data_IF_263579297426
#
_entry.id   IF_263579297426
#
_cell.length_a   1.000
_cell.length_b   1.000
_cell.length_c   1.000
_cell.angle_alpha   90.00
_cell.angle_beta   90.00
_cell.angle_gamma   90.00
#
_symmetry.space_group_name_H-M   'P 1'
#
loop_
_entity.id
_entity.type
_entity.pdbx_description
1 polymer ?
#
# COMPACT_ATOMS: atom_id res chain seq x y z
N UNK A 1 23.72 -62.55 -8.82
CA UNK A 1 22.68 -61.80 -8.07
C UNK A 1 22.29 -60.62 -8.59
N UNK A 2 21.98 -59.92 -9.05
CA UNK A 2 21.77 -58.44 -9.69
C UNK A 2 20.41 -57.71 -8.71
N UNK A 3 20.75 -56.20 -8.51
CA UNK A 3 19.69 -55.97 -7.92
C UNK A 3 19.92 -54.41 -8.57
N UNK A 4 19.09 -54.17 -9.45
CA UNK A 4 19.25 -52.88 -9.90
C UNK A 4 18.20 -52.22 -9.31
N UNK A 5 18.06 -51.12 -8.51
CA UNK A 5 17.21 -50.60 -7.68
C UNK A 5 16.96 -49.28 -8.81
N UNK A 6 15.81 -49.37 -9.49
CA UNK A 6 15.23 -48.27 -10.20
C UNK A 6 15.09 -47.38 -9.21
N UNK A 7 15.57 -46.32 -9.18
CA UNK A 7 15.14 -44.52 -8.43
C UNK A 7 13.68 -44.60 -9.69
N UNK A 8 13.15 -44.40 -9.20
CA UNK A 8 11.43 -43.84 -9.69
C UNK A 8 11.57 -42.56 -8.95
N UNK A 9 12.34 -41.24 -9.84
CA UNK A 9 12.45 -40.26 -10.26
C UNK A 9 10.59 -39.39 -10.21
N UNK A 10 10.02 -39.83 -9.20
CA UNK A 10 8.61 -38.97 -9.16
C UNK A 10 8.52 -37.97 -10.31
N UNK A 11 8.11 -37.67 -11.05
CA UNK A 11 7.86 -36.51 -11.71
C UNK A 11 6.61 -35.81 -11.35
N UNK A 12 6.95 -34.79 -10.64
CA UNK A 12 5.95 -33.97 -10.15
C UNK A 12 5.65 -33.50 -10.96
N UNK A 13 3.86 -33.71 -11.10
CA UNK A 13 3.18 -32.81 -12.42
C UNK A 13 3.67 -31.72 -12.48
N UNK A 14 4.50 -30.76 -13.82
CA UNK A 14 4.73 -29.00 -13.82
C UNK A 14 2.95 -28.86 -14.15
N UNK A 15 2.39 -28.59 -13.18
CA UNK A 15 1.03 -28.04 -13.54
C UNK A 15 1.62 -26.56 -14.61
N UNK A 16 0.79 -27.07 -16.11
CA UNK A 16 1.33 -26.26 -16.77
C UNK A 16 0.53 -24.44 -16.43
N UNK A 17 1.23 -23.57 -16.07
CA UNK A 17 0.85 -22.64 -15.91
C UNK A 17 0.01 -21.91 -16.85
N UNK A 18 -1.11 -21.69 -17.05
CA UNK A 18 -1.83 -20.73 -18.19
C UNK A 18 -2.10 -19.31 -17.92
N UNK A 19 -1.21 -18.18 -18.59
CA UNK A 19 -1.86 -17.02 -18.24
C UNK A 19 -3.09 -16.57 -18.79
N UNK A 20 -3.46 -17.13 -19.71
CA UNK A 20 -5.48 -16.76 -20.17
C UNK A 20 -5.90 -16.54 -18.87
N UNK A 21 -6.21 -17.85 -18.30
CA UNK A 21 -6.76 -18.52 -17.43
C UNK A 21 -6.59 -17.71 -16.31
N UNK A 22 -5.42 -17.54 -15.77
CA UNK A 22 -4.62 -16.69 -14.49
C UNK A 22 -5.75 -15.29 -14.47
N UNK A 23 -4.96 -14.53 -15.77
CA UNK A 23 -5.91 -13.35 -16.08
C UNK A 23 -7.57 -13.38 -16.32
N UNK A 24 -7.96 -13.88 -16.82
CA UNK A 24 -9.85 -14.02 -15.81
C UNK A 24 -9.93 -14.66 -14.90
N UNK A 25 -9.45 -15.63 -14.76
CA UNK A 25 -9.69 -15.47 -13.03
C UNK A 25 -9.80 -14.03 -11.81
N UNK A 26 -8.60 -13.60 -12.22
CA UNK A 26 -8.16 -11.91 -11.66
C UNK A 26 -9.25 -11.06 -11.76
N UNK A 27 -9.45 -10.66 -13.33
CA UNK A 27 -10.37 -9.93 -13.81
C UNK A 27 -11.62 -10.49 -13.25
N UNK A 28 -12.30 -11.64 -13.59
CA UNK A 28 -13.62 -11.84 -12.64
C UNK A 28 -13.43 -11.33 -11.30
N UNK A 29 -12.27 -11.39 -10.20
CA UNK A 29 -12.35 -11.32 -9.50
C UNK A 29 -12.54 -10.00 -8.90
N UNK A 30 -11.62 -9.00 -9.35
CA UNK A 30 -11.80 -7.55 -10.10
C UNK A 30 -13.56 -7.09 -10.22
N UNK A 31 -13.40 -7.79 -11.03
CA UNK A 31 -15.29 -7.38 -11.45
C UNK A 31 -16.43 -7.65 -10.08
N UNK A 32 -16.19 -8.99 -9.67
CA UNK A 32 -16.67 -9.45 -8.71
C UNK A 32 -16.83 -8.83 -7.11
N UNK A 33 -15.55 -7.89 -6.82
CA UNK A 33 -15.09 -7.02 -5.56
C UNK A 33 -15.83 -5.54 -6.50
N UNK A 34 -16.26 -5.04 -7.59
CA UNK A 34 -16.37 -3.58 -7.76
C UNK A 34 -17.60 -3.70 -7.94
N UNK A 35 -18.39 -4.47 -8.34
CA UNK A 35 -20.23 -4.53 -8.24
C UNK A 35 -20.55 -4.99 -6.82
N UNK A 36 -19.62 -5.95 -5.63
CA UNK A 36 -19.96 -5.94 -4.46
C UNK A 36 -19.87 -4.48 -4.03
N UNK A 37 -19.05 -3.46 -4.23
CA UNK A 37 -18.61 -2.72 -3.80
C UNK A 37 -20.16 -1.39 -4.35
N UNK A 38 -19.96 -1.67 -5.34
CA UNK A 38 -21.19 -0.85 -5.86
C UNK A 38 -22.63 -1.01 -5.16
N UNK A 39 -22.69 -2.32 -5.15
CA UNK A 39 -23.92 -2.53 -4.48
C UNK A 39 -23.65 -2.13 -2.96
N UNK A 40 -22.77 -2.21 -2.19
CA UNK A 40 -23.36 -1.69 -1.20
C UNK A 40 -22.79 -0.13 -0.68
N UNK A 41 -22.48 0.67 -1.64
CA UNK A 41 -22.65 1.68 -1.49
C UNK A 41 -23.67 2.23 -2.17
N UNK A 42 -24.66 1.84 -3.30
CA UNK A 42 -25.88 1.43 -3.65
C UNK A 42 -26.63 1.82 -3.05
N UNK A 43 -26.60 0.32 -1.70
CA UNK A 43 -27.61 0.35 -0.24
C UNK A 43 -27.42 1.22 0.68
N UNK A 44 -26.58 1.33 0.98
CA UNK A 44 -26.35 2.93 2.03
C UNK A 44 -26.72 3.89 1.43
N UNK A 45 -26.45 4.50 0.21
CA UNK A 45 -26.85 5.50 -0.43
C UNK A 45 -28.78 5.49 -0.49
N UNK A 46 -29.39 4.81 -0.81
CA UNK A 46 -30.59 4.68 -1.17
C UNK A 46 -31.63 4.09 0.06
N UNK A 47 -31.37 3.22 0.92
CA UNK A 47 -31.83 3.00 2.25
C UNK A 47 -31.28 3.19 3.35
N UNK A 48 -30.20 3.64 3.66
CA UNK A 48 -29.84 3.55 4.96
C UNK A 48 -28.87 5.74 5.26
N UNK A 49 -30.03 6.56 5.31
CA UNK A 49 -29.77 8.17 5.07
C UNK A 49 -29.02 8.31 6.27
N UNK A 50 -28.67 7.58 7.60
CA UNK A 50 -27.37 7.70 8.50
C UNK A 50 -26.38 7.52 8.06
N UNK A 51 -26.05 6.34 7.11
CA UNK A 51 -24.65 6.21 6.19
C UNK A 51 -24.46 6.72 5.31
N UNK A 52 -25.35 7.07 4.54
CA UNK A 52 -25.63 7.90 3.31
C UNK A 52 -24.65 9.73 3.75
N UNK A 53 -25.03 9.98 5.03
CA UNK A 53 -24.24 11.35 5.75
C UNK A 53 -23.21 10.73 6.25
N UNK A 54 -22.80 9.76 6.76
CA UNK A 54 -21.54 9.27 6.65
C UNK A 54 -20.64 9.12 5.02
N UNK A 55 -21.34 8.98 4.15
CA UNK A 55 -20.54 8.72 3.10
C UNK A 55 -20.51 9.97 2.58
N UNK A 56 -21.32 10.98 2.63
CA UNK A 56 -21.07 12.78 1.99
C UNK A 56 -19.93 13.32 3.17
N UNK A 57 -20.42 13.26 4.51
CA UNK A 57 -18.79 13.35 5.04
C UNK A 57 -17.32 12.87 4.82
N UNK A 58 -17.19 11.87 4.30
CA UNK A 58 -16.43 11.26 3.96
C UNK A 58 -16.24 12.17 2.32
N UNK A 59 -16.92 12.14 1.65
CA UNK A 59 -16.40 12.68 0.53
C UNK A 59 -16.28 14.32 0.94
N UNK A 60 -16.60 14.73 1.49
CA UNK A 60 -16.23 15.82 1.76
C UNK A 60 -14.44 16.45 2.76
N UNK A 61 -14.12 15.32 3.47
CA UNK A 61 -12.88 15.17 3.71
C UNK A 61 -12.23 14.81 3.08
N UNK A 62 -12.44 14.32 1.45
CA UNK A 62 -11.26 14.15 0.87
C UNK A 62 -11.21 15.13 -0.43
N UNK A 63 -12.19 15.98 -0.67
CA UNK A 63 -12.41 17.02 -1.14
C UNK A 63 -11.61 18.38 -0.09
N UNK A 64 -11.73 18.07 0.67
CA UNK A 64 -10.70 19.34 1.62
C UNK A 64 -9.67 18.63 1.21
N UNK A 65 -9.15 17.73 1.43
CA UNK A 65 -7.99 16.70 1.71
C UNK A 65 -6.83 17.46 0.50
N UNK A 66 -7.43 17.03 -0.92
CA UNK A 66 -7.26 17.24 -2.41
C UNK A 66 -6.85 18.70 -3.02
N UNK A 67 -7.97 19.40 -2.20
CA UNK A 67 -7.74 20.45 -2.30
C UNK A 67 -7.23 21.94 -1.56
N UNK A 68 -6.75 21.54 -0.28
CA UNK A 68 -5.90 22.11 0.66
C UNK A 68 -4.74 21.54 1.14
N UNK A 69 -4.09 20.60 1.11
CA UNK A 69 -2.55 19.41 0.95
C UNK A 69 -1.73 20.32 0.21
N UNK A 70 -1.23 21.76 0.56
CA UNK A 70 0.04 22.65 -0.02
C UNK A 70 0.11 23.08 1.42
N UNK A 71 1.36 23.32 1.36
CA UNK A 71 2.22 24.51 2.68
C UNK A 71 2.07 25.53 3.02
N UNK A 72 0.89 26.29 2.15
CA UNK A 72 -0.03 27.61 2.25
C UNK A 72 -1.33 27.33 3.13
N UNK A 73 -1.19 26.43 3.21
CA UNK A 73 -2.89 26.12 3.85
C UNK A 73 -2.65 25.07 5.11
N UNK A 74 -1.40 25.23 5.65
CA UNK A 74 -1.27 24.74 7.06
C UNK A 74 -2.16 25.11 8.00
N UNK A 75 -2.03 26.80 8.37
CA UNK A 75 -2.75 26.66 9.42
C UNK A 75 -4.50 26.40 9.10
N UNK A 76 -5.29 26.70 8.03
CA UNK A 76 -6.21 25.95 7.65
C UNK A 76 -6.78 24.24 7.80
N UNK A 77 -6.04 23.71 7.49
CA UNK A 77 -5.68 22.35 8.01
C UNK A 77 -5.18 21.46 9.62
N UNK A 78 -4.84 22.39 10.19
CA UNK A 78 -4.86 22.48 11.79
C UNK A 78 -6.03 22.67 12.49
N UNK A 79 -6.29 23.95 12.19
CA UNK A 79 -7.73 24.09 12.54
C UNK A 79 -8.97 23.26 11.95
N UNK A 80 -8.83 22.80 10.81
CA UNK A 80 -9.96 21.70 10.57
C UNK A 80 -9.68 20.49 11.87
N UNK A 81 -8.30 20.03 11.82
CA UNK A 81 -8.21 18.67 12.33
C UNK A 81 -8.65 19.06 14.06
N UNK A 82 -8.18 20.17 14.82
CA UNK A 82 -8.32 20.38 16.40
C UNK A 82 -9.32 20.26 17.03
N UNK A 83 -10.32 20.35 16.42
CA UNK A 83 -12.13 20.19 16.62
C UNK A 83 -12.46 18.50 16.57
N UNK A 84 -11.70 17.43 15.62
CA UNK A 84 -11.91 16.18 16.00
C UNK A 84 -11.25 15.45 17.06
N UNK A 85 -12.09 14.60 17.54
CA UNK A 85 -11.73 13.45 18.13
C UNK A 85 -10.72 12.43 17.59
N UNK A 86 -9.88 11.46 18.17
CA UNK A 86 -9.48 10.75 17.39
C UNK A 86 -9.45 10.03 16.57
N UNK A 87 -10.97 9.13 16.67
CA UNK A 87 -11.68 8.02 15.83
C UNK A 87 -12.22 8.71 14.62
N UNK A 88 -12.54 9.99 14.39
CA UNK A 88 -13.12 11.03 13.40
C UNK A 88 -11.48 11.71 12.86
N UNK A 89 -10.51 11.99 13.27
CA UNK A 89 -9.21 12.61 12.80
C UNK A 89 -8.69 11.21 11.79
N UNK A 90 -8.93 10.09 12.55
CA UNK A 90 -8.66 8.76 12.37
C UNK A 90 -8.45 8.23 10.16
N UNK A 91 -9.64 8.30 10.00
CA UNK A 91 -9.90 8.46 8.33
C UNK A 91 -9.61 9.47 7.64
N UNK A 92 -9.32 10.92 8.30
CA UNK A 92 -8.97 12.19 7.34
C UNK A 92 -7.43 11.75 7.31
N UNK A 93 -6.56 11.87 8.11
CA UNK A 93 -4.94 11.72 8.65
C UNK A 93 -5.13 10.36 7.85
N UNK A 94 -5.57 9.11 7.78
CA UNK A 94 -4.77 7.86 6.71
C UNK A 94 -5.48 8.13 5.40
N UNK A 95 -6.34 8.98 5.26
CA UNK A 95 -6.88 9.06 3.28
C UNK A 95 -5.83 10.53 3.15
N UNK A 96 -5.24 11.21 3.72
CA UNK A 96 -4.17 12.51 3.95
C UNK A 96 -2.90 11.84 3.64
N UNK A 97 -2.07 10.93 4.16
CA UNK A 97 -1.10 10.26 4.00
C UNK A 97 -0.72 9.16 3.10
N UNK A 98 -2.06 8.88 2.67
CA UNK A 98 -1.96 7.85 1.45
C UNK A 98 -2.27 8.86 0.08
N UNK A 99 -3.03 10.31 0.36
CA UNK A 99 -2.69 10.93 -0.59
C UNK A 99 -0.89 11.78 -0.96
N UNK A 100 -0.52 11.76 0.76
CA UNK A 100 0.55 12.25 0.63
C UNK A 100 1.82 11.29 0.10
N UNK A 101 1.46 10.00 0.30
CA UNK A 101 2.41 8.82 -0.42
C UNK A 101 1.89 8.67 -2.06
N UNK A 102 1.06 9.37 -2.46
CA UNK A 102 1.30 9.48 -4.33
C UNK A 102 2.23 10.59 -4.49
N UNK A 103 2.20 11.78 -4.01
CA UNK A 103 2.88 13.09 -4.71
C UNK A 103 3.42 13.20 -3.00
N UNK A 104 4.94 12.79 -3.06
CA UNK A 104 6.19 13.31 -2.33
C UNK A 104 6.36 14.67 -2.09
N UNK A 105 6.45 15.06 -2.82
CA UNK A 105 7.05 16.66 -2.82
C UNK A 105 6.18 18.02 -2.67
N UNK A 106 4.96 17.87 -2.49
CA UNK A 106 3.95 19.06 -1.95
C UNK A 106 3.42 19.00 -0.82
N UNK A 107 3.18 17.50 -0.30
CA UNK A 107 2.02 17.55 0.88
C UNK A 107 2.28 16.65 1.85
N UNK A 108 3.71 16.17 2.16
CA UNK A 108 3.98 15.27 3.55
C UNK A 108 3.95 15.98 4.28
N UNK A 109 4.77 17.17 4.20
CA UNK A 109 5.23 18.28 5.82
C UNK A 109 4.18 18.91 6.18
N UNK A 110 3.01 19.33 5.18
CA UNK A 110 1.83 19.83 5.36
C UNK A 110 0.73 18.95 6.75
N UNK A 111 0.61 17.63 6.49
CA UNK A 111 -0.23 17.09 7.13
C UNK A 111 0.60 16.49 8.25
N UNK A 112 1.90 16.25 8.29
CA UNK A 112 2.58 15.94 9.64
C UNK A 112 2.58 17.42 10.37
N UNK A 113 2.92 18.23 10.23
CA UNK A 113 3.19 19.71 10.94
C UNK A 113 2.12 19.86 11.48
N UNK A 114 0.32 19.30 10.51
CA UNK A 114 -0.91 19.89 10.79
C UNK A 114 -1.44 19.09 12.52
N UNK A 115 -0.88 17.79 12.15
CA UNK A 115 -1.18 16.54 13.13
C UNK A 115 -0.62 16.70 14.47
N UNK A 116 0.70 16.96 14.21
CA UNK A 116 1.59 17.43 15.52
C UNK A 116 0.78 18.36 16.23
N UNK A 117 0.51 19.53 15.38
CA UNK A 117 -0.02 20.83 16.19
C UNK A 117 -1.48 20.44 16.61
N UNK A 118 -2.71 19.46 15.75
CA UNK A 118 -3.60 19.37 16.39
C UNK A 118 -3.34 18.05 17.43
N UNK A 119 -2.74 17.59 17.58
CA UNK A 119 -2.91 15.92 18.19
C UNK A 119 -1.90 15.71 19.55
N UNK A 120 -0.62 16.61 19.12
CA UNK A 120 0.85 16.33 19.37
C UNK A 120 1.59 15.42 18.54
N UNK A 121 3.02 15.24 19.07
CA UNK A 121 3.84 14.29 17.80
C UNK A 121 3.90 12.71 17.69
N UNK A 122 3.16 12.59 19.15
CA UNK A 122 2.86 11.00 19.29
C UNK A 122 1.93 10.56 18.44
N UNK A 123 0.79 11.19 18.24
CA UNK A 123 -0.26 11.06 17.25
C UNK A 123 -0.10 11.24 16.37
N UNK A 124 0.82 12.25 15.84
CA UNK A 124 1.32 12.29 14.45
C UNK A 124 2.14 11.07 14.05
N UNK A 125 2.86 10.59 14.53
CA UNK A 125 3.88 9.59 14.49
C UNK A 125 2.82 8.36 13.88
N UNK A 126 1.89 8.13 15.37
CA UNK A 126 0.55 6.79 14.51
C UNK A 126 -0.03 7.64 13.60
N UNK A 127 -0.37 7.96 13.23
CA UNK A 127 -1.49 8.32 11.98
C UNK A 127 -0.68 8.45 10.72
N UNK A 128 0.42 8.84 10.75
CA UNK A 128 1.71 8.82 9.37
C UNK A 128 2.18 7.37 9.61
N UNK A 129 2.57 6.68 10.57
CA UNK A 129 2.74 5.16 10.15
C UNK A 129 1.68 4.81 9.89
N UNK A 130 0.75 4.17 10.21
CA UNK A 130 -0.67 4.02 9.83
C UNK A 130 -1.16 4.07 8.19
N UNK A 131 -1.00 5.17 8.12
CA UNK A 131 -0.91 5.73 6.28
C UNK A 131 -0.16 5.18 5.81
N UNK A 132 0.94 5.38 5.92
CA UNK A 132 2.52 4.81 4.74
C UNK A 132 1.84 2.97 4.82
N UNK A 133 1.91 2.63 6.28
CA UNK A 133 1.55 0.92 6.24
C UNK A 133 0.66 0.39 5.53
N UNK A 134 -1.02 1.21 5.59
CA UNK A 134 -1.49 0.96 4.13
C UNK A 134 -1.59 1.21 3.26
N UNK A 135 -1.34 2.11 2.80
CA UNK A 135 -0.78 2.56 1.65
C UNK A 135 0.20 1.55 0.57
N UNK A 136 1.20 0.93 1.52
CA UNK A 136 2.26 0.18 1.17
C UNK A 136 1.50 -1.46 1.03
N UNK A 137 0.70 -1.71 1.81
CA UNK A 137 -0.20 -2.65 1.67
C UNK A 137 -0.75 -2.80 0.24
N UNK A 138 -1.90 -1.73 0.83
CA UNK A 138 -2.32 -2.08 -0.98
C UNK A 138 -1.78 -1.70 -1.75
N UNK A 139 -0.04 -1.12 -2.31
CA UNK A 139 0.22 -1.06 -3.59
C UNK A 139 1.04 -2.18 -3.60
N UNK A 140 1.34 -3.09 -2.77
CA UNK A 140 1.67 -4.16 -2.89
C UNK A 140 0.79 -5.38 -3.34
N UNK A 141 -0.51 -5.38 -3.00
CA UNK A 141 -1.00 -5.85 -3.01
C UNK A 141 -1.79 -6.29 -4.24
N UNK A 142 -2.02 -4.63 -4.87
CA UNK A 142 -2.43 -4.48 -6.06
C UNK A 142 -1.02 -4.83 -7.12
N UNK A 143 0.29 -4.24 -6.62
CA UNK A 143 1.38 -4.88 -7.64
C UNK A 143 1.47 -6.43 -7.84
N UNK A 144 1.31 -7.15 -6.50
CA UNK A 144 1.04 -8.56 -6.68
C UNK A 144 0.09 -9.20 -7.30
N UNK A 145 -0.99 -8.49 -7.47
CA UNK A 145 -2.08 -8.85 -8.35
C UNK A 145 -1.78 -8.81 -9.69
N UNK A 146 -1.91 -7.91 -10.05
CA UNK A 146 -0.99 -7.15 -11.37
C UNK A 146 -0.11 -7.99 -12.08
N UNK A 147 1.31 -8.11 -11.62
CA UNK A 147 2.36 -8.39 -12.17
C UNK A 147 3.31 -9.34 -11.55
N UNK A 148 1.75 -10.12 -11.01
CA UNK A 148 2.87 -11.59 -10.01
C UNK A 148 2.93 -12.70 -11.03
N UNK A 149 2.19 -12.53 -12.17
CA UNK A 149 2.09 -13.56 -13.49
C UNK A 149 2.69 -13.34 -14.46
N UNK A 150 3.58 -11.74 -14.72
CA UNK A 150 4.53 -11.37 -15.64
C UNK A 150 5.80 -11.78 -14.74
N UNK A 151 6.18 -12.62 -13.74
CA UNK A 151 7.33 -12.98 -13.44
C UNK A 151 7.63 -14.61 -13.95
N UNK A 152 6.36 -15.46 -13.76
CA UNK A 152 6.87 -16.35 -13.85
C UNK A 152 6.88 -16.62 -15.82
N UNK A 153 6.48 -16.05 -16.23
CA UNK A 153 6.48 -15.61 -17.87
C UNK A 153 7.52 -15.33 -18.27
N UNK A 154 8.25 -14.23 -17.35
CA UNK A 154 10.01 -14.16 -17.38
C UNK A 154 10.74 -15.27 -17.58
N UNK A 155 10.43 -15.93 -16.28
CA UNK A 155 11.28 -16.96 -15.71
C UNK A 155 11.41 -18.06 -16.85
N UNK A 156 10.89 -18.13 -17.36
CA UNK A 156 10.72 -19.58 -18.43
C UNK A 156 11.64 -19.25 -19.75
N UNK A 157 12.56 -17.72 -20.28
CA UNK A 157 13.55 -17.58 -20.34
C UNK A 157 14.90 -17.24 -19.92
N UNK A 158 14.55 -18.51 -19.02
CA UNK A 158 16.43 -17.98 -18.26
C UNK A 158 16.42 -16.59 -16.93
N UNK A 159 15.39 -15.96 -17.04
CA UNK A 159 15.44 -14.61 -16.46
C UNK A 159 15.51 -15.18 -14.68
N UNK A 160 14.96 -16.57 -14.67
CA UNK A 160 14.40 -16.88 -13.38
C UNK A 160 15.70 -16.74 -12.41
N UNK A 161 16.64 -17.55 -12.47
CA UNK A 161 18.12 -17.45 -11.82
C UNK A 161 18.69 -15.75 -11.76
N UNK A 162 18.42 -15.08 -12.56
CA UNK A 162 18.47 -13.73 -12.24
C UNK A 162 18.10 -12.69 -11.18
N UNK A 163 16.64 -13.20 -11.37
CA UNK A 163 15.70 -12.71 -9.85
C UNK A 163 15.70 -13.46 -8.69
N UNK A 164 16.09 -14.34 -8.60
CA UNK A 164 16.93 -15.00 -7.51
C UNK A 164 18.26 -14.34 -6.72
N UNK A 165 19.05 -13.95 -7.69
CA UNK A 165 20.38 -13.48 -7.17
C UNK A 165 19.91 -12.18 -7.00
N UNK A 166 18.83 -11.24 -7.01
CA UNK A 166 18.33 -9.88 -6.89
C UNK A 166 17.70 -9.75 -5.69
N UNK A 167 16.75 -11.13 -5.41
CA UNK A 167 16.31 -11.05 -3.47
C UNK A 167 16.82 -10.75 -2.03
N UNK A 168 17.98 -10.82 -2.03
CA UNK A 168 19.14 -10.63 -0.72
C UNK A 168 19.38 -9.28 -1.11
N UNK A 169 20.12 -8.30 -2.80
CA UNK A 169 20.60 -7.21 -2.28
C UNK A 169 19.20 -6.20 -2.28
N UNK A 170 18.23 -6.74 -2.71
CA UNK A 170 17.16 -5.95 -2.71
C UNK A 170 16.14 -5.79 -1.30
N UNK A 171 16.30 -6.42 -0.74
CA UNK A 171 15.81 -6.39 0.72
C UNK A 171 16.34 -5.43 1.61
N UNK A 172 17.64 -5.43 1.34
CA UNK A 172 18.46 -3.98 1.97
C UNK A 172 17.63 -3.26 0.79
N UNK A 173 17.74 -2.60 -0.05
CA UNK A 173 17.21 -1.72 -1.26
C UNK A 173 15.92 -0.89 -0.68
N UNK A 174 15.06 -2.32 -0.21
CA UNK A 174 13.73 -1.89 -0.18
C UNK A 174 13.39 -1.36 0.89
N UNK A 175 14.00 -1.90 1.91
CA UNK A 175 14.21 -1.29 3.25
C UNK A 175 14.37 0.28 3.69
N UNK A 176 15.48 0.78 2.95
CA UNK A 176 15.93 2.02 2.33
C UNK A 176 14.92 2.99 1.72
N UNK A 177 14.57 1.86 0.78
CA UNK A 177 13.23 2.98 -0.40
C UNK A 177 12.28 3.19 0.44
N UNK A 178 11.82 2.45 1.71
CA UNK A 178 10.19 3.02 1.97
C UNK A 178 10.72 3.70 3.36
N UNK A 179 12.01 3.55 4.13
CA UNK A 179 12.71 4.82 4.58
C UNK A 179 12.63 6.35 4.01
N UNK A 180 12.58 6.21 3.37
CA UNK A 180 13.78 7.52 2.31
C UNK A 180 12.26 8.97 2.10
N UNK A 181 11.81 9.35 2.43
CA UNK A 181 10.56 10.49 2.51
C UNK A 181 10.41 11.10 1.26
N UNK A 182 10.84 11.10 0.11
CA UNK A 182 11.22 11.41 -0.98
C UNK A 182 10.79 10.16 -2.05
N UNK A 183 11.06 9.41 -1.66
CA UNK A 183 10.57 7.76 -2.99
C UNK A 183 9.23 7.83 -2.55
N UNK A 184 8.15 7.84 -3.52
CA UNK A 184 6.67 7.80 -3.57
C UNK A 184 7.04 5.98 -3.15
N UNK A 185 5.80 6.07 -2.12
CA UNK A 185 5.88 4.57 -1.59
C UNK A 185 5.36 3.62 -2.47
N UNK A 186 4.13 3.69 -3.40
CA UNK A 186 3.86 3.10 -4.63
C UNK A 186 4.68 2.24 -5.79
N UNK A 187 5.99 2.75 -5.73
CA UNK A 187 7.11 2.23 -6.56
C UNK A 187 7.85 1.50 -5.85
N UNK A 188 8.16 1.58 -4.70
CA UNK A 188 8.88 0.53 -3.93
C UNK A 188 7.69 -0.46 -3.33
N UNK A 189 6.74 0.12 -3.29
CA UNK A 189 5.62 -1.30 -3.00
C UNK A 189 5.39 -2.18 -4.44
N UNK A 190 5.48 -1.82 -5.31
CA UNK A 190 5.20 -2.40 -6.67
C UNK A 190 6.44 -3.20 -7.35
N UNK A 191 7.17 -2.54 -6.89
CA UNK A 191 9.16 -3.25 -7.38
C UNK A 191 9.04 -4.59 -6.58
N UNK A 192 8.54 -4.33 -5.25
CA UNK A 192 8.66 -5.42 -4.26
C UNK A 192 7.73 -6.69 -4.28
N UNK A 193 6.51 -6.39 -5.30
CA UNK A 193 5.50 -7.35 -5.19
C UNK A 193 5.85 -7.89 -6.99
N UNK A 194 6.82 -6.90 -7.76
CA UNK A 194 7.74 -7.43 -9.11
C UNK A 194 8.57 -8.36 -8.49
N UNK A 195 9.49 -7.93 -7.80
CA UNK A 195 10.62 -8.98 -7.07
C UNK A 195 10.08 -10.24 -6.35
N UNK A 196 8.96 -10.94 -5.96
CA UNK A 196 8.62 -11.20 -5.75
C UNK A 196 9.04 -11.83 -4.13
N UNK A 197 9.19 -10.98 -3.75
CA UNK A 197 9.77 -10.58 -2.15
C UNK A 197 8.72 -11.92 -1.03
N UNK A 198 9.01 -12.69 -0.54
CA UNK A 198 8.16 -13.34 0.44
C UNK A 198 6.94 -12.07 1.40
N UNK A 199 5.67 -12.44 1.46
CA UNK A 199 5.07 -11.00 2.26
C UNK A 199 5.49 -11.32 3.64
N UNK A 200 6.10 -12.04 4.40
CA UNK A 200 6.73 -11.33 5.91
C UNK A 200 8.18 -10.64 5.81
N UNK A 201 9.09 -10.81 4.69
CA UNK A 201 9.72 -10.02 4.68
C UNK A 201 9.53 -8.94 4.18
N UNK A 202 9.04 -8.71 3.25
CA UNK A 202 7.97 -7.34 2.94
C UNK A 202 7.51 -6.57 3.92
N UNK A 203 6.87 -7.30 4.53
CA UNK A 203 5.82 -6.93 6.38
C UNK A 203 7.18 -6.02 6.83
N UNK A 204 8.11 -7.19 7.10
CA UNK A 204 9.34 -6.41 8.60
C UNK A 204 9.95 -5.17 7.35
N UNK A 205 10.08 -5.47 6.56
CA UNK A 205 10.89 -4.18 5.50
C UNK A 205 9.44 -2.73 5.96
N UNK A 206 8.48 -3.22 5.55
CA UNK A 206 7.68 -1.65 5.31
C UNK A 206 7.27 -1.51 6.71
N UNK A 207 7.49 -2.27 7.97
CA UNK A 207 7.39 -1.59 9.48
C UNK A 207 8.42 -1.01 9.83
N UNK A 208 10.26 -1.61 9.29
CA UNK A 208 11.23 -0.82 9.63
C UNK A 208 11.00 0.37 9.07
N UNK A 209 11.50 0.39 7.56
CA UNK A 209 11.12 1.55 6.82
C UNK A 209 10.08 2.73 7.46
N UNK A 210 8.60 2.51 7.66
CA UNK A 210 7.83 3.41 7.58
C UNK A 210 8.24 4.08 9.29
N UNK A 211 8.41 3.21 9.94
CA UNK A 211 9.20 3.69 11.42
C UNK A 211 10.20 4.90 11.21
N UNK A 212 11.26 4.52 10.47
CA UNK A 212 12.24 5.60 10.40
C UNK A 212 11.79 6.80 8.89
N UNK A 213 11.30 6.43 8.28
CA UNK A 213 10.30 7.49 7.20
C UNK A 213 9.47 8.50 8.14
N UNK A 214 8.65 8.13 9.14
CA UNK A 214 7.96 8.52 10.09
C UNK A 214 8.70 9.09 10.68
N UNK A 215 9.54 9.00 11.72
CA UNK A 215 10.81 9.38 12.46
C UNK A 215 10.86 10.52 11.71
N UNK A 216 12.01 10.56 10.63
CA UNK A 216 12.50 11.24 9.91
C UNK A 216 11.92 12.40 9.32
N UNK A 217 10.71 12.65 8.63
CA UNK A 217 9.58 13.63 8.39
C UNK A 217 9.52 14.23 9.90
N UNK A 218 9.26 13.91 11.01
CA UNK A 218 8.76 14.64 12.18
C UNK A 218 10.11 15.46 12.42
N UNK A 219 11.39 14.95 12.07
CA UNK A 219 12.97 15.53 12.53
C UNK A 219 12.99 16.32 11.69
N UNK A 220 12.14 16.54 10.85
CA UNK A 220 12.63 17.71 9.27
C UNK A 220 10.99 18.85 9.79
N UNK A 221 10.47 18.82 10.60
CA UNK A 221 9.21 19.73 10.71
C UNK A 221 10.10 20.94 11.57
#
# INVERSE_FOLDING_TARGET
MNSNTMNGTAITPTVTYDFKKSLINKAVIVAAIAMLAATVFYIIRHYFYILDAYVYTGEFHLLFITKNMHMTKLELFTEYLKPMSFLMALPVCLTGTCYAGLDPSSSQQVLFQATTDAFGAPMSFLFGFLGFFVLGLLSFGIGSLIFGDIVPLLARNRYGQYLDKLKNPALITFAIAFALPFVPIIIAAVIGAVSKVPSTRMLQCMLAGFMLRTLALMLMQ
#
